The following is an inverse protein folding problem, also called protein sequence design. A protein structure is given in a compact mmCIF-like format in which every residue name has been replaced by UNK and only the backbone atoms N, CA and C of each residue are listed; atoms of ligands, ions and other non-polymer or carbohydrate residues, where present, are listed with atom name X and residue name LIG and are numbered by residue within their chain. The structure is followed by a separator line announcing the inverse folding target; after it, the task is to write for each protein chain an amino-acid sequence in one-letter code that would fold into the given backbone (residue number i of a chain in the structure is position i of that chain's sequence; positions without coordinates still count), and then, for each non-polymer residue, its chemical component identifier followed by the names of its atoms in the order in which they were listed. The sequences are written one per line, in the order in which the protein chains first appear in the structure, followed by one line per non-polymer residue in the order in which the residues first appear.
data_IF_345916161996
#
_entry.id   IF_345916161996
#
_cell.length_a   1.000
_cell.length_b   1.000
_cell.length_c   1.000
_cell.angle_alpha   90.00
_cell.angle_beta   90.00
_cell.angle_gamma   90.00
#
_symmetry.space_group_name_H-M   'P 1'
#
loop_
_entity.id
_entity.type
_entity.pdbx_description
1 polymer ?
#
# COMPACT_ATOMS: atom_id res chain seq x y z
N UNK A 1 15.05 -7.04 6.24
CA UNK A 1 15.40 -8.34 5.40
C UNK A 1 14.22 -8.91 5.41
N UNK A 2 13.29 -8.87 4.14
CA UNK A 2 12.75 -9.36 3.41
C UNK A 2 12.70 -9.30 1.89
N UNK A 3 13.31 -10.44 1.75
CA UNK A 3 14.17 -10.26 -0.02
C UNK A 3 13.09 -10.69 -0.70
N UNK A 4 12.00 -11.61 0.22
CA UNK A 4 10.94 -12.59 -0.71
C UNK A 4 10.29 -11.85 -1.65
N UNK A 5 9.52 -10.22 -0.98
CA UNK A 5 9.24 -9.73 -2.38
C UNK A 5 9.56 -9.04 -3.40
N UNK A 6 11.18 -8.64 -3.56
CA UNK A 6 12.03 -8.53 -4.48
C UNK A 6 11.78 -9.60 -5.60
N UNK A 7 11.95 -10.90 -5.13
CA UNK A 7 12.24 -12.06 -5.98
C UNK A 7 10.68 -12.34 -6.80
N UNK A 8 9.83 -12.29 -5.74
CA UNK A 8 8.77 -12.52 -6.46
C UNK A 8 8.37 -11.55 -7.29
N UNK A 9 8.77 -9.75 -6.97
CA UNK A 9 8.10 -8.94 -7.97
C UNK A 9 8.98 -9.13 -9.29
N UNK A 10 10.42 -9.13 -9.32
CA UNK A 10 11.43 -9.62 -10.37
C UNK A 10 10.78 -10.92 -10.98
N UNK A 11 10.11 -12.26 -10.57
CA UNK A 11 9.56 -13.09 -11.26
C UNK A 11 8.61 -13.22 -11.85
N UNK A 12 7.69 -12.68 -11.65
CA UNK A 12 6.32 -12.16 -12.05
C UNK A 12 6.53 -10.89 -13.28
N UNK A 13 7.04 -9.83 -13.30
CA UNK A 13 7.84 -9.24 -14.05
C UNK A 13 8.41 -9.87 -15.22
N UNK A 14 9.49 -10.41 -15.26
CA UNK A 14 9.35 -11.56 -16.23
C UNK A 14 8.48 -12.38 -17.00
N UNK A 15 7.81 -13.14 -16.36
CA UNK A 15 7.06 -13.80 -16.59
C UNK A 15 5.65 -13.11 -17.45
N UNK A 16 5.22 -11.61 -16.72
CA UNK A 16 3.96 -11.09 -17.79
C UNK A 16 4.43 -10.19 -18.57
N UNK A 17 5.98 -9.83 -18.83
CA UNK A 17 6.42 -8.75 -19.40
C UNK A 17 5.63 -7.43 -19.10
N UNK A 18 5.57 -7.67 -17.87
CA UNK A 18 5.04 -5.86 -17.15
C UNK A 18 6.49 -5.23 -16.27
N UNK A 19 6.49 -4.21 -16.24
CA UNK A 19 7.21 -3.42 -15.38
C UNK A 19 7.02 -3.83 -14.18
N UNK A 20 8.33 -3.68 -13.81
CA UNK A 20 8.66 -3.98 -11.92
C UNK A 20 7.46 -3.42 -11.10
N UNK A 21 7.83 -1.78 -11.60
CA UNK A 21 6.88 -0.62 -10.83
C UNK A 21 4.88 -1.36 -11.22
N UNK A 22 4.75 -1.56 -11.79
CA UNK A 22 3.21 -2.06 -11.74
C UNK A 22 3.15 -3.14 -11.16
N UNK A 23 4.25 -4.09 -10.85
CA UNK A 23 3.99 -5.33 -9.75
C UNK A 23 4.15 -4.69 -8.35
N UNK A 24 4.73 -3.96 -8.34
CA UNK A 24 5.01 -3.17 -7.05
C UNK A 24 3.99 -2.13 -6.23
N UNK A 25 3.49 -1.52 -7.42
CA UNK A 25 1.68 -0.78 -6.80
C UNK A 25 0.62 -1.69 -6.62
N UNK A 26 0.80 -3.32 -7.24
CA UNK A 26 -0.58 -4.14 -7.29
C UNK A 26 -0.11 -4.77 -6.04
N UNK A 27 1.27 -5.14 -4.98
CA UNK A 27 1.39 -5.69 -3.93
C UNK A 27 1.00 -4.44 -2.72
N UNK A 28 1.58 -3.23 -2.82
CA UNK A 28 1.34 -2.16 -2.21
C UNK A 28 -0.30 -2.14 -1.96
N UNK A 29 -1.03 -2.09 -3.06
CA UNK A 29 -2.33 -2.31 -2.95
C UNK A 29 -3.29 -3.44 -2.19
N UNK A 30 -2.97 -4.64 -2.44
CA UNK A 30 -3.03 -6.27 -2.14
C UNK A 30 -2.73 -6.01 -0.30
N UNK A 31 -1.70 -5.63 -0.09
CA UNK A 31 -1.18 -5.28 1.35
C UNK A 31 -2.46 -4.63 1.75
N UNK A 32 -2.81 -3.19 0.82
CA UNK A 32 -3.57 -2.29 1.84
C UNK A 32 -4.68 -2.30 1.79
N UNK A 33 -5.04 -3.18 1.08
CA UNK A 33 -6.89 -3.79 1.23
C UNK A 33 -7.05 -4.62 2.38
N UNK A 34 -6.13 -5.95 2.11
CA UNK A 34 -5.62 -6.65 2.97
C UNK A 34 -5.48 -6.05 4.48
N UNK A 35 -5.09 -5.00 4.85
CA UNK A 35 -4.69 -4.31 6.35
C UNK A 35 -5.80 -3.71 6.40
N UNK A 36 -6.83 -2.97 5.38
CA UNK A 36 -8.09 -2.25 4.94
C UNK A 36 -9.35 -3.43 5.49
N UNK A 37 -8.98 -4.63 5.33
CA UNK A 37 -10.14 -5.65 6.02
C UNK A 37 -10.12 -6.20 7.80
N UNK A 38 -8.99 -5.67 8.07
CA UNK A 38 -8.52 -6.49 9.28
C UNK A 38 -8.58 -5.31 10.17
N UNK A 39 -8.49 -3.75 10.05
CA UNK A 39 -8.93 -2.37 10.52
C UNK A 39 -10.43 -2.20 9.68
N UNK A 40 -11.05 -0.72 10.68
CA UNK A 40 -12.27 -0.11 9.93
C UNK A 40 -12.44 0.18 8.44
N UNK A 41 -13.51 -0.70 8.12
CA UNK A 41 -13.50 -0.33 6.58
C UNK A 41 -13.85 0.78 5.70
N UNK A 42 -13.56 1.41 6.83
CA UNK A 42 -13.39 3.37 6.24
C UNK A 42 -11.49 3.75 6.44
N UNK A 43 -11.14 2.91 6.71
CA UNK A 43 -9.59 3.54 6.92
C UNK A 43 -8.73 3.36 6.21
N UNK A 44 -8.32 4.93 5.92
CA UNK A 44 -7.58 5.10 4.66
C UNK A 44 -5.84 4.47 4.94
N UNK A 45 -5.54 3.53 4.08
CA UNK A 45 -3.68 2.76 4.19
C UNK A 45 -3.65 2.88 3.22
N UNK A 46 -2.15 3.03 3.41
CA UNK A 46 -0.78 3.12 2.53
C UNK A 46 -0.31 2.32 2.68
N UNK A 47 0.55 1.66 1.45
CA UNK A 47 1.72 0.33 2.01
C UNK A 47 2.81 0.87 0.72
N UNK A 48 4.56 1.25 1.24
CA UNK A 48 5.16 1.28 0.38
C UNK A 48 6.35 0.47 0.89
N UNK A 49 6.30 -0.31 -0.42
CA UNK A 49 7.69 -1.22 -0.04
C UNK A 49 8.91 -0.33 -0.75
N UNK A 50 9.95 -0.39 0.24
CA UNK A 50 11.45 -0.16 0.06
C UNK A 50 12.11 -1.65 -1.19
N UNK A 51 12.63 -0.61 -2.38
CA UNK A 51 12.78 -1.48 -3.62
C UNK A 51 14.51 -1.99 -3.49
N UNK A 52 15.25 -1.38 -2.30
CA UNK A 52 16.24 -2.03 -2.27
C UNK A 52 16.67 -2.90 -1.01
N UNK A 53 15.98 -2.31 -0.03
CA UNK A 53 15.38 -3.60 0.99
C UNK A 53 14.81 -4.56 1.23
N UNK A 54 13.40 -4.18 0.56
CA UNK A 54 12.69 -5.18 0.56
C UNK A 54 11.58 -5.11 1.57
N UNK A 55 11.86 -4.10 2.44
CA UNK A 55 11.23 -4.07 3.71
C UNK A 55 9.91 -3.10 3.29
N UNK A 56 8.62 -3.29 4.18
CA UNK A 56 7.12 -2.67 3.60
C UNK A 56 6.93 -1.92 5.13
N UNK A 57 6.39 -0.42 4.85
CA UNK A 57 5.84 0.33 5.93
C UNK A 57 4.07 0.56 5.34
N UNK A 58 3.70 -0.01 6.55
CA UNK A 58 2.34 0.45 6.11
C UNK A 58 1.72 1.94 7.37
N UNK A 59 1.22 2.26 6.59
CA UNK A 59 0.63 3.78 7.30
C UNK A 59 -1.16 3.97 7.02
N UNK A 60 -1.37 4.65 8.39
CA UNK A 60 -2.71 4.97 7.99
C UNK A 60 -3.19 6.39 7.59
N UNK A 61 -3.63 6.80 6.81
CA UNK A 61 -3.71 8.68 6.58
C UNK A 61 -5.04 8.69 6.46
N UNK A 62 -5.19 10.08 7.05
CA UNK A 62 -6.12 10.91 7.61
C UNK A 62 -6.43 12.17 6.49
N UNK A 63 -7.49 12.40 6.43
CA UNK A 63 -8.02 13.66 5.03
C UNK A 63 -8.02 15.05 6.34
N UNK A 64 -7.07 15.83 6.11
CA UNK A 64 -6.96 16.74 6.43
C UNK A 64 -8.29 17.66 6.33
N UNK A 65 -9.41 18.04 7.16
CA UNK A 65 -10.47 18.91 6.49
C UNK A 65 -10.37 20.26 7.58
N UNK A 66 -10.90 21.61 7.05
CA UNK A 66 -11.19 22.55 7.67
C UNK A 66 -12.21 22.04 8.83
N UNK A 67 -11.77 23.17 10.28
CA UNK A 67 -12.91 23.20 11.23
C UNK A 67 -13.97 23.59 10.89
N UNK A 68 -14.32 24.02 9.65
CA UNK A 68 -15.47 24.53 9.16
C UNK A 68 -16.67 23.67 8.43
N UNK A 69 -15.79 22.47 7.99
CA UNK A 69 -16.36 21.36 7.88
C UNK A 69 -16.81 20.19 9.11
N UNK A 70 -15.95 20.46 9.86
CA UNK A 70 -16.40 19.49 10.76
C UNK A 70 -17.70 19.78 11.95
N UNK A 71 -17.54 21.25 11.82
CA UNK A 71 -18.86 21.85 12.47
C UNK A 71 -20.51 21.16 11.35
N UNK A 72 -20.46 21.01 10.60
CA UNK A 72 -21.60 20.38 9.53
C UNK A 72 -21.95 18.86 9.94
N UNK A 73 -21.13 18.12 10.85
CA UNK A 73 -21.08 16.64 11.01
C UNK A 73 -21.63 16.71 12.49
N UNK A 74 -22.01 17.83 13.12
CA UNK A 74 -22.22 17.84 14.77
C UNK A 74 -23.53 17.87 14.55
#
# INVERSE_FOLDING_TARGET
MSKEILMVAEAVSNEKGVSEDIIFEAIELALATATKKRYDEESDIEVTIDRDSGDYVTKRKWLVVPDTELALLG
#
